data_IF_460950833859
#
_entry.id   IF_460950833859
#
_cell.length_a   1.000
_cell.length_b   1.000
_cell.length_c   1.000
_cell.angle_alpha   90.00
_cell.angle_beta   90.00
_cell.angle_gamma   90.00
#
_symmetry.space_group_name_H-M   'P 1'
#
loop_
_entity.id
_entity.type
_entity.pdbx_description
1 polymer ?
#
# COMPACT_ATOMS: atom_id res chain seq x y z
N UNK A 1 -15.69 -18.68 1.02
CA UNK A 1 -16.52 -17.49 1.09
C UNK A 1 -16.47 -16.79 -0.40
N UNK A 2 -17.75 -16.49 -1.07
CA UNK A 2 -17.63 -15.94 -2.07
C UNK A 2 -16.79 -14.41 -2.17
N UNK A 3 -16.03 -14.51 -3.49
CA UNK A 3 -14.98 -13.17 -3.07
C UNK A 3 -16.59 -12.07 -4.10
N UNK A 4 -16.25 -11.05 -3.37
CA UNK A 4 -17.08 -9.40 -3.98
C UNK A 4 -16.31 -9.06 -4.89
N UNK A 5 -16.96 -8.35 -5.81
CA UNK A 5 -16.34 -7.64 -7.23
C UNK A 5 -16.81 -5.83 -6.81
N UNK A 6 -15.36 -5.17 -7.03
CA UNK A 6 -15.70 -3.92 -7.34
C UNK A 6 -14.79 -3.97 -8.50
N UNK A 7 -16.14 -4.05 -9.73
CA UNK A 7 -15.18 -4.04 -11.24
C UNK A 7 -14.24 -2.49 -12.02
N UNK A 8 -13.89 -2.40 -12.44
CA UNK A 8 -13.23 -0.95 -13.18
C UNK A 8 -14.60 -0.27 -13.73
N UNK A 9 -14.92 0.17 -12.80
CA UNK A 9 -15.99 1.20 -13.25
C UNK A 9 -16.42 2.85 -12.10
N UNK A 10 -16.62 4.08 -12.99
CA UNK A 10 -16.11 5.32 -12.35
C UNK A 10 -17.37 5.32 -10.56
N UNK A 11 -18.31 4.17 -10.74
CA UNK A 11 -19.32 4.62 -9.46
C UNK A 11 -18.38 3.67 -8.30
N UNK A 12 -16.82 2.93 -8.44
CA UNK A 12 -16.40 2.38 -7.57
C UNK A 12 -15.05 3.29 -7.51
N UNK A 13 -14.85 4.35 -8.08
CA UNK A 13 -13.62 5.12 -7.95
C UNK A 13 -13.47 6.31 -7.35
N UNK A 14 -12.43 6.48 -6.65
CA UNK A 14 -12.93 8.01 -6.19
C UNK A 14 -10.70 8.29 -6.14
N UNK A 15 -10.26 9.84 -6.10
CA UNK A 15 -9.10 10.33 -6.00
C UNK A 15 -8.60 11.20 -4.72
N UNK A 16 -9.51 10.59 -3.49
CA UNK A 16 -9.21 11.39 -2.38
C UNK A 16 -9.76 10.60 -1.91
N UNK A 17 -8.81 10.81 0.13
CA UNK A 17 -9.52 9.99 1.04
C UNK A 17 -10.24 10.95 1.93
N UNK A 18 -11.71 10.71 2.44
CA UNK A 18 -12.63 11.03 3.30
C UNK A 18 -13.49 10.21 4.31
N UNK A 19 -13.48 10.68 5.24
CA UNK A 19 -14.20 9.83 6.59
C UNK A 19 -15.59 9.61 6.21
N UNK A 20 -16.07 10.85 5.25
CA UNK A 20 -17.66 10.63 4.70
C UNK A 20 -17.95 10.48 3.97
N UNK A 21 -16.74 9.69 2.89
CA UNK A 21 -17.56 8.87 1.88
C UNK A 21 -18.38 7.65 1.94
N UNK A 22 -19.44 7.47 1.29
CA UNK A 22 -19.93 5.87 1.14
C UNK A 22 -19.40 5.02 1.07
N UNK A 23 -19.19 3.91 1.60
CA UNK A 23 -18.76 2.17 1.31
C UNK A 23 -19.37 2.21 0.18
N UNK A 24 -18.36 1.91 -0.94
CA UNK A 24 -19.11 1.50 -2.19
C UNK A 24 -19.17 -0.19 -2.20
N UNK A 25 -18.45 -0.68 -1.04
CA UNK A 25 -18.89 -2.15 -0.49
C UNK A 25 -19.28 -2.32 1.27
N UNK A 26 -19.85 -3.09 1.73
CA UNK A 26 -19.65 -3.86 3.02
C UNK A 26 -19.38 -5.14 3.05
N UNK A 27 -18.19 -5.36 3.74
CA UNK A 27 -18.38 -6.94 4.03
C UNK A 27 -18.18 -7.66 5.61
N UNK A 28 -18.30 -8.52 5.94
CA UNK A 28 -17.93 -9.17 7.02
C UNK A 28 -16.35 -9.77 6.96
N UNK A 29 -15.97 -9.40 8.67
CA UNK A 29 -14.13 -9.97 8.74
C UNK A 29 -14.15 -11.59 8.29
N UNK A 30 -12.78 -11.54 7.26
CA UNK A 30 -12.52 -12.67 6.78
C UNK A 30 -12.98 -12.70 5.07
N UNK A 31 -14.17 -11.89 4.92
CA UNK A 31 -14.72 -11.39 3.13
C UNK A 31 -13.27 -11.04 2.27
N UNK A 32 -13.33 -11.74 1.20
CA UNK A 32 -12.17 -11.21 0.31
C UNK A 32 -13.15 -10.48 -1.12
N UNK A 33 -12.35 -9.12 -1.48
CA UNK A 33 -12.61 -8.58 -2.34
C UNK A 33 -11.60 -8.46 -3.66
N UNK A 34 -11.97 -8.89 -4.82
CA UNK A 34 -11.67 -8.30 -6.06
C UNK A 34 -11.97 -7.13 -6.51
N UNK A 35 -10.56 -6.14 -6.79
CA UNK A 35 -10.83 -4.69 -7.27
C UNK A 35 -10.46 -4.60 -7.99
N UNK A 36 -10.40 -3.79 -9.30
CA UNK A 36 -10.22 -3.12 -10.70
C UNK A 36 -10.00 -2.52 -10.55
N UNK A 37 -8.35 -1.45 -10.61
CA UNK A 37 -7.92 -0.05 -10.46
C UNK A 37 -7.80 0.19 -12.21
N UNK A 38 -7.52 1.56 -12.55
CA UNK A 38 -6.90 2.17 -13.64
C UNK A 38 -5.52 2.36 -13.67
N UNK A 39 -4.56 2.76 -14.28
CA UNK A 39 -3.46 3.53 -13.64
C UNK A 39 -3.26 4.42 -12.48
N UNK A 40 -2.65 4.88 -11.85
CA UNK A 40 -2.28 6.22 -10.92
C UNK A 40 -3.35 7.77 -11.63
N UNK A 41 -3.16 7.52 -12.66
CA UNK A 41 -3.31 8.79 -13.80
C UNK A 41 -4.67 8.75 -14.63
N UNK A 42 -5.33 7.72 -13.81
CA UNK A 42 -6.87 7.10 -14.06
C UNK A 42 -6.95 6.65 -15.50
N UNK A 43 -5.85 6.57 -16.49
CA UNK A 43 -5.40 5.77 -17.58
C UNK A 43 -5.92 4.02 -17.52
N UNK A 44 -6.79 3.13 -18.11
CA UNK A 44 -7.12 1.95 -18.57
C UNK A 44 -6.59 1.37 -20.06
N UNK A 45 -6.34 2.21 -21.11
CA UNK A 45 -5.41 1.79 -22.16
C UNK A 45 -4.35 3.15 -21.52
N UNK A 46 -3.32 3.14 -22.80
CA UNK A 46 -2.50 4.57 -23.20
C UNK A 46 -2.91 5.76 -23.57
N UNK A 47 -4.34 5.50 -23.73
CA UNK A 47 -5.03 6.68 -24.60
C UNK A 47 -6.54 6.90 -24.29
N UNK A 48 -7.11 5.84 -23.33
CA UNK A 48 -7.99 5.88 -23.12
C UNK A 48 -8.15 6.19 -21.09
N UNK A 49 -8.76 7.60 -21.09
CA UNK A 49 -9.07 7.64 -19.40
C UNK A 49 -10.31 7.34 -18.90
N UNK A 50 -10.60 7.05 -17.78
CA UNK A 50 -12.38 6.84 -16.92
C UNK A 50 -12.39 7.69 -16.31
N UNK A 51 -13.42 8.74 -16.19
CA UNK A 51 -13.61 10.07 -15.53
C UNK A 51 -14.10 9.45 -14.07
N UNK A 52 -13.61 10.40 -13.05
CA UNK A 52 -13.89 10.32 -11.83
C UNK A 52 -15.44 11.11 -11.68
N UNK A 53 -16.31 10.41 -10.85
CA UNK A 53 -17.44 10.99 -10.08
C UNK A 53 -16.76 12.42 -9.69
N UNK A 54 -16.14 12.53 -9.12
CA UNK A 54 -15.73 14.62 -8.80
C UNK A 54 -14.70 14.29 -9.03
N UNK A 55 -14.46 15.55 -10.01
CA UNK A 55 -13.32 15.58 -10.58
C UNK A 55 -12.57 16.80 -10.41
N UNK A 56 -13.42 17.59 -9.18
CA UNK A 56 -12.90 18.77 -8.95
C UNK A 56 -12.46 18.35 -8.02
N UNK A 57 -12.46 17.35 -7.37
CA UNK A 57 -11.52 17.02 -5.77
C UNK A 57 -11.28 15.79 -6.02
N UNK A 58 -10.88 14.68 -6.83
CA UNK A 58 -10.29 13.61 -7.30
C UNK A 58 -9.39 13.96 -8.17
N UNK A 59 -8.11 14.47 -7.60
CA UNK A 59 -6.66 15.34 -8.12
C UNK A 59 -5.65 14.33 -7.98
N UNK A 60 -6.13 13.01 -7.10
CA UNK A 60 -4.73 12.04 -6.81
C UNK A 60 -5.38 10.43 -7.73
N UNK A 61 -4.43 9.28 -7.08
CA UNK A 61 -4.50 8.49 -7.75
C UNK A 61 -5.85 8.08 -7.55
N UNK A 62 -6.45 6.80 -8.50
CA UNK A 62 -7.18 6.27 -8.78
C UNK A 62 -7.78 5.52 -7.70
N UNK A 63 -8.33 5.25 -6.72
CA UNK A 63 -8.83 4.21 -5.79
C UNK A 63 -9.98 3.41 -5.83
N UNK A 64 -9.90 2.54 -5.87
CA UNK A 64 -11.30 1.29 -6.07
C UNK A 64 -11.57 1.45 -4.55
N UNK A 65 -13.23 1.62 -4.03
CA UNK A 65 -13.51 1.62 -2.54
C UNK A 65 -14.20 2.94 -2.21
N UNK A 66 -14.92 2.82 -1.06
CA UNK A 66 -13.99 2.53 0.22
C UNK A 66 -14.98 1.36 -0.05
N UNK A 67 -14.14 0.28 1.20
CA UNK A 67 -14.86 -1.03 1.29
C UNK A 67 -14.88 -1.07 2.72
N UNK A 68 -16.18 -0.85 3.22
CA UNK A 68 -16.19 -1.27 5.12
C UNK A 68 -16.20 -2.57 5.33
N UNK A 69 -15.61 -2.53 6.77
CA UNK A 69 -15.66 -3.46 7.53
C UNK A 69 -16.45 -3.99 8.01
N UNK A 70 -17.47 -4.72 8.38
CA UNK A 70 -18.33 -4.82 9.79
C UNK A 70 -17.59 -5.30 11.10
N UNK A 71 -18.18 -4.02 11.71
CA UNK A 71 -17.82 -4.06 13.10
C UNK A 71 -16.10 -3.73 13.81
N UNK A 72 -16.03 -3.65 12.09
CA UNK A 72 -14.26 -2.69 12.58
C UNK A 72 -14.78 -1.34 13.12
N UNK A 73 -13.81 -0.71 14.16
CA UNK A 73 -13.60 0.01 15.32
C UNK A 73 -12.24 0.67 15.16
N UNK A 74 -12.37 2.45 15.41
CA UNK A 74 -11.15 2.83 15.74
C UNK A 74 -10.46 2.26 16.52
N UNK A 75 -9.01 2.46 16.59
CA UNK A 75 -8.12 2.18 17.46
C UNK A 75 -7.80 0.19 17.24
N UNK A 76 -8.68 -0.35 16.60
CA UNK A 76 -8.49 -2.14 15.94
C UNK A 76 -7.07 -1.79 15.25
N UNK A 77 -6.88 -3.12 14.57
CA UNK A 77 -5.86 -2.98 13.53
C UNK A 77 -6.46 -4.05 12.28
N UNK A 78 -6.92 -3.61 11.02
CA UNK A 78 -7.25 -4.05 9.86
C UNK A 78 -5.72 -4.50 9.35
N UNK A 79 -6.17 -6.56 8.83
CA UNK A 79 -5.11 -6.83 8.16
C UNK A 79 -5.77 -7.26 7.08
N UNK A 80 -4.99 -6.75 6.31
CA UNK A 80 -5.16 -6.76 4.63
C UNK A 80 -4.20 -7.67 4.25
N UNK A 81 -4.77 -9.16 3.90
CA UNK A 81 -4.11 -10.37 2.54
C UNK A 81 -4.15 -9.84 1.39
N UNK A 82 -3.05 -9.50 0.80
CA UNK A 82 -2.47 -9.84 -0.30
C UNK A 82 -2.80 -11.01 -1.28
N UNK A 83 -3.90 -10.89 -1.82
CA UNK A 83 -4.05 -12.64 -2.33
C UNK A 83 -3.55 -12.87 -3.67
N UNK A 84 -3.62 -11.67 -4.32
CA UNK A 84 -3.31 -11.87 -5.93
C UNK A 84 -3.42 -10.14 -6.29
N UNK A 85 -2.15 -10.26 -7.10
CA UNK A 85 -2.13 -8.90 -8.30
C UNK A 85 -1.94 -8.98 -9.52
N UNK A 86 -2.85 -8.88 -10.81
CA UNK A 86 -2.50 -8.87 -11.78
C UNK A 86 -2.18 -7.28 -12.36
N UNK A 87 -0.70 -7.21 -13.06
CA UNK A 87 -1.08 -5.78 -13.91
C UNK A 87 -1.85 -6.06 -15.15
N UNK A 88 -1.69 -4.75 -15.78
CA UNK A 88 -2.25 -5.07 -17.01
C UNK A 88 -1.37 -5.14 -18.46
N UNK A 89 -1.41 -4.96 -19.40
CA UNK A 89 -0.46 -5.55 -20.12
C UNK A 89 0.57 -4.45 -20.80
N UNK A 90 0.30 -2.79 -20.37
CA UNK A 90 1.52 -2.08 -20.80
C UNK A 90 1.53 -1.68 -18.87
N UNK A 91 2.40 -0.44 -19.30
CA UNK A 91 2.46 0.18 -17.99
C UNK A 91 3.53 1.75 -18.27
N UNK A 92 3.46 2.26 -17.71
CA UNK A 92 4.55 3.77 -18.25
C UNK A 92 5.62 4.05 -16.67
N UNK A 93 6.78 4.92 -17.36
CA UNK A 93 7.81 5.05 -15.81
C UNK A 93 8.02 6.59 -16.93
N UNK A 94 8.16 7.79 -15.70
CA UNK A 94 8.35 8.87 -16.02
C UNK A 94 9.60 8.81 -15.27
N UNK A 95 10.36 9.57 -16.21
CA UNK A 95 11.52 9.98 -16.07
C UNK A 95 12.37 11.53 -16.46
N UNK A 96 10.85 12.01 -15.64
CA UNK A 96 11.14 13.92 -15.12
C UNK A 96 10.78 14.37 -15.92
N UNK A 97 10.20 15.24 -15.95
CA UNK A 97 8.84 16.36 -16.60
C UNK A 97 8.65 15.90 -18.08
N UNK A 98 9.15 15.48 -18.70
CA UNK A 98 8.81 15.31 -20.34
C UNK A 98 9.56 13.96 -20.29
N UNK A 99 9.86 13.39 -20.15
CA UNK A 99 10.40 11.67 -19.81
C UNK A 99 9.83 10.44 -19.79
N UNK A 100 9.15 10.10 -20.77
CA UNK A 100 8.20 8.96 -20.19
C UNK A 100 8.66 7.61 -21.17
N UNK A 101 8.48 6.36 -20.79
CA UNK A 101 8.52 5.55 -20.63
C UNK A 101 7.75 4.26 -20.92
N UNK A 102 6.81 3.51 -22.34
CA UNK A 102 6.18 2.96 -22.29
C UNK A 102 6.99 1.09 -22.44
N UNK A 103 6.28 0.65 -21.53
CA UNK A 103 6.41 -0.57 -21.26
C UNK A 103 5.12 -1.77 -21.32
N UNK A 104 5.56 -2.80 -22.10
CA UNK A 104 5.22 -3.77 -22.37
C UNK A 104 5.25 -4.71 -21.42
N UNK A 105 4.28 -5.56 -21.05
CA UNK A 105 4.24 -6.51 -19.82
C UNK A 105 3.46 -7.91 -20.55
N UNK A 106 4.24 -8.43 -20.15
CA UNK A 106 3.49 -10.22 -20.53
C UNK A 106 5.05 -11.34 -20.25
N UNK A 107 3.82 -12.26 -19.76
CA UNK A 107 4.57 -13.42 -19.07
C UNK A 107 5.73 -13.61 -18.15
N UNK A 108 5.26 -12.05 -16.86
CA UNK A 108 5.92 -11.59 -15.74
C UNK A 108 7.15 -10.91 -16.14
N UNK A 109 7.09 -10.50 -17.40
CA UNK A 109 8.31 -9.72 -17.74
C UNK A 109 8.30 -8.27 -18.02
N UNK A 110 8.26 -7.04 -18.10
CA UNK A 110 8.24 -6.00 -18.22
C UNK A 110 9.15 -5.32 -19.30
N UNK A 111 9.06 -5.23 -20.73
CA UNK A 111 9.92 -4.69 -21.85
C UNK A 111 9.73 -3.35 -21.89
N UNK A 112 11.32 -2.33 -22.01
CA UNK A 112 11.26 -1.51 -22.47
C UNK A 112 12.64 -1.01 -22.83
N UNK A 113 12.51 0.16 -23.23
CA UNK A 113 14.51 0.58 -23.77
C UNK A 113 15.33 -0.61 -24.18
N UNK A 114 15.24 -1.80 -25.20
CA UNK A 114 15.98 -2.90 -25.32
C UNK A 114 16.46 -3.49 -23.93
N UNK A 115 15.77 -3.47 -22.90
CA UNK A 115 15.55 -4.19 -21.48
C UNK A 115 15.03 -4.95 -21.42
N UNK A 116 15.00 -6.17 -20.00
CA UNK A 116 13.53 -6.79 -19.76
C UNK A 116 13.85 -6.81 -18.11
N UNK A 117 12.91 -6.48 -17.09
CA UNK A 117 12.96 -7.10 -15.79
C UNK A 117 11.51 -7.63 -15.63
N UNK A 118 12.10 -8.55 -14.41
CA UNK A 118 10.68 -9.58 -14.24
C UNK A 118 10.21 -8.86 -13.25
N UNK A 119 8.62 -8.83 -13.07
CA UNK A 119 7.20 -8.81 -12.73
C UNK A 119 7.54 -8.68 -11.21
N UNK A 120 7.08 -8.04 -10.36
CA UNK A 120 6.44 -8.09 -8.84
C UNK A 120 5.25 -6.98 -8.49
N UNK A 121 4.04 -7.19 -9.11
CA UNK A 121 2.98 -6.39 -8.73
C UNK A 121 2.98 -6.32 -7.46
N UNK A 122 2.45 -5.02 -7.27
CA UNK A 122 2.01 -4.76 -5.84
C UNK A 122 1.25 -3.34 -6.18
N UNK A 123 0.04 -3.19 -5.31
CA UNK A 123 -0.25 -1.61 -5.20
C UNK A 123 -0.02 -0.36 -3.97
N UNK A 124 0.71 0.18 -5.18
CA UNK A 124 1.23 1.71 -4.36
C UNK A 124 0.29 1.95 -3.15
N UNK A 125 -1.10 1.98 -3.28
CA UNK A 125 -1.60 2.58 -2.60
C UNK A 125 -2.59 1.91 -1.78
N UNK A 126 -2.20 1.56 -0.51
CA UNK A 126 -3.28 1.05 0.24
C UNK A 126 -3.73 1.49 1.60
N UNK A 127 -4.43 2.22 2.15
CA UNK A 127 -4.87 2.77 3.49
C UNK A 127 -6.42 3.18 3.16
N UNK A 128 -6.61 3.63 4.52
CA UNK A 128 -7.74 4.18 5.07
C UNK A 128 -8.26 5.43 5.53
N UNK A 129 -9.04 6.74 5.29
CA UNK A 129 -9.08 7.73 5.46
C UNK A 129 -9.00 8.73 7.00
N UNK A 130 -8.20 9.66 6.86
CA UNK A 130 -7.85 10.25 8.21
C UNK A 130 -8.48 10.33 9.20
N UNK A 131 -8.94 10.50 10.15
CA UNK A 131 -10.19 11.09 11.36
C UNK A 131 -10.31 12.11 11.02
N UNK A 132 -9.44 13.21 10.82
CA UNK A 132 -10.18 14.04 10.22
C UNK A 132 -11.22 14.34 9.35
N UNK A 133 -12.23 15.41 9.52
CA UNK A 133 -12.99 15.76 8.34
C UNK A 133 -12.56 16.12 7.07
N UNK A 134 -13.11 15.99 6.19
CA UNK A 134 -12.95 16.47 4.85
C UNK A 134 -12.13 16.04 3.88
N UNK A 135 -11.61 16.63 2.95
CA UNK A 135 -10.76 16.42 1.32
C UNK A 135 -9.36 15.83 1.68
N UNK A 136 -8.96 14.87 2.01
CA UNK A 136 -7.51 14.41 1.61
C UNK A 136 -6.87 14.28 1.21
N UNK A 137 -5.79 14.09 0.33
CA UNK A 137 -5.16 13.91 -0.87
C UNK A 137 -4.07 12.30 -0.66
N UNK A 138 -4.32 11.53 -1.53
CA UNK A 138 -4.04 10.27 -1.78
C UNK A 138 -2.41 10.52 -1.81
N UNK A 139 -1.56 11.34 -2.53
CA UNK A 139 -0.52 11.75 -2.43
C UNK A 139 0.63 11.06 -1.25
N UNK A 140 0.68 11.74 -0.02
CA UNK A 140 1.41 11.11 0.95
C UNK A 140 1.34 10.12 1.93
N UNK A 141 2.03 9.07 1.71
CA UNK A 141 1.42 7.90 3.04
C UNK A 141 1.56 8.37 4.35
N UNK A 142 0.70 7.61 5.47
CA UNK A 142 0.07 7.78 6.33
C UNK A 142 0.21 6.54 7.56
N UNK A 143 0.15 7.28 8.93
CA UNK A 143 0.06 5.88 10.25
C UNK A 143 -0.60 4.93 9.47
N UNK A 144 -1.93 5.34 8.86
CA UNK A 144 -3.39 4.53 8.38
C UNK A 144 -3.32 3.94 6.95
N UNK A 145 -2.20 3.78 6.44
CA UNK A 145 -1.26 3.46 4.84
C UNK A 145 -1.55 4.80 4.36
N UNK A 146 -2.10 4.47 3.00
CA UNK A 146 -2.43 5.41 1.69
C UNK A 146 -0.89 4.81 0.91
N UNK A 147 -0.26 5.72 0.28
CA UNK A 147 0.36 5.68 -1.15
C UNK A 147 1.88 5.35 0.10
N UNK A 148 1.87 3.90 0.34
CA UNK A 148 2.98 3.25 0.89
C UNK A 148 4.41 3.31 -0.18
N UNK A 149 3.92 2.89 -1.08
CA UNK A 149 5.18 2.51 -2.50
C UNK A 149 6.08 1.42 -1.88
N UNK A 150 5.38 0.26 -1.09
CA UNK A 150 6.59 -0.88 -0.72
C UNK A 150 6.26 -2.19 -1.23
N UNK A 151 7.36 -2.39 -2.41
CA UNK A 151 7.56 -3.25 -3.62
C UNK A 151 7.30 -4.70 -2.73
N UNK A 152 7.40 -5.06 -1.78
CA UNK A 152 7.64 -6.20 -1.05
C UNK A 152 5.83 -6.53 -0.59
N UNK A 153 5.01 -6.29 -0.77
CA UNK A 153 3.70 -5.91 -0.62
C UNK A 153 3.06 -6.52 -1.77
N UNK A 154 3.71 -7.74 -1.94
CA UNK A 154 2.81 -8.77 -3.17
C UNK A 154 2.28 -9.44 -3.11
N UNK A 155 1.77 -10.05 -3.87
CA UNK A 155 0.75 -11.40 -3.44
C UNK A 155 1.26 -12.21 -2.30
N UNK A 156 0.56 -12.78 -1.23
CA UNK A 156 1.14 -13.70 -0.70
C UNK A 156 1.34 -12.99 1.01
N UNK A 157 1.42 -11.28 0.95
CA UNK A 157 1.78 -10.71 1.95
C UNK A 157 0.77 -10.45 3.06
N UNK A 158 0.53 -9.72 4.20
CA UNK A 158 -0.29 -9.45 4.85
C UNK A 158 0.17 -7.99 4.71
N UNK A 159 -0.53 -6.87 4.73
CA UNK A 159 -0.51 -5.34 5.39
C UNK A 159 -1.30 -5.62 6.73
N UNK A 160 -1.09 -4.86 7.62
CA UNK A 160 -1.63 -4.52 9.04
C UNK A 160 -1.38 -2.68 9.21
N UNK A 161 -2.88 -2.49 9.50
CA UNK A 161 -3.22 -1.00 9.58
C UNK A 161 -3.66 -0.51 10.91
N UNK A 162 -3.71 0.48 11.21
CA UNK A 162 -4.59 0.95 12.58
C UNK A 162 -6.03 1.67 12.28
N UNK A 163 -6.55 0.86 12.58
CA UNK A 163 -8.25 1.73 12.22
C UNK A 163 -8.44 2.95 12.47
N UNK A 164 -8.58 4.16 11.93
CA UNK A 164 -8.36 5.67 12.36
C UNK A 164 -10.00 5.85 12.45
N UNK A 165 -10.99 5.29 11.86
CA UNK A 165 -12.28 5.54 12.22
C UNK A 165 -13.33 3.79 12.01
N UNK A 166 -14.68 4.14 12.40
CA UNK A 166 -15.58 3.34 12.44
C UNK A 166 -15.54 2.99 11.06
N UNK A 167 -15.63 1.51 10.76
CA UNK A 167 -15.53 0.75 9.65
C UNK A 167 -14.55 0.53 8.38
N UNK A 168 -13.17 1.17 9.06
CA UNK A 168 -12.22 1.33 8.50
C UNK A 168 -12.18 2.39 6.99
N UNK A 169 -13.26 1.84 6.12
CA UNK A 169 -13.17 2.59 5.06
C UNK A 169 -12.00 2.51 4.25
N UNK A 170 -11.81 0.74 3.90
CA UNK A 170 -10.52 0.58 3.24
C UNK A 170 -10.23 1.46 1.89
N UNK A 171 -9.53 1.61 0.88
CA UNK A 171 -9.49 1.98 -0.15
C UNK A 171 -7.67 1.84 -0.65
N UNK A 172 -7.59 0.99 -2.34
CA UNK A 172 -6.78 0.18 -2.60
C UNK A 172 -6.62 0.97 -3.90
N UNK A 173 -5.35 1.01 -4.93
CA UNK A 173 -4.99 1.47 -5.64
C UNK A 173 -3.64 1.34 -6.64
N UNK A 174 -3.55 2.61 -7.64
CA UNK A 174 -2.29 2.92 -7.79
C UNK A 174 -1.23 1.58 -8.08
N UNK A 175 -1.58 0.77 -9.38
CA UNK A 175 -0.75 -0.63 -9.48
C UNK A 175 0.54 -0.42 -10.44
N UNK A 176 1.19 -0.85 -9.46
CA UNK A 176 2.96 -0.81 -9.97
C UNK A 176 3.43 -2.84 -10.33
N UNK A 177 3.98 -2.69 -11.26
CA UNK A 177 4.17 -3.78 -11.96
C UNK A 177 5.24 -4.36 -11.81
N UNK A 178 6.35 -3.47 -11.29
CA UNK A 178 7.46 -3.36 -10.61
C UNK A 178 7.89 -1.87 -10.07
N UNK A 179 8.77 -1.99 -8.93
CA UNK A 179 9.91 -0.88 -8.48
C UNK A 179 11.04 -1.08 -7.60
N UNK A 180 11.82 -0.36 -8.01
CA UNK A 180 13.48 -0.26 -6.88
C UNK A 180 12.46 0.48 -5.49
N UNK A 181 13.24 0.70 -4.83
CA UNK A 181 13.71 1.02 -3.83
C UNK A 181 13.78 2.37 -3.78
N UNK A 182 13.27 3.22 -2.63
CA UNK A 182 13.19 4.92 -3.35
C UNK A 182 12.21 5.47 -4.34
N UNK A 183 11.51 4.85 -5.62
CA UNK A 183 10.59 4.91 -6.24
C UNK A 183 11.59 6.42 -6.88
N UNK A 184 12.98 6.35 -7.27
CA UNK A 184 13.64 7.71 -7.06
C UNK A 184 13.33 8.43 -8.12
N UNK A 185 12.37 8.42 -9.55
CA UNK A 185 12.12 9.50 -10.54
C UNK A 185 10.60 9.62 -10.12
N UNK A 186 9.77 9.47 -9.21
CA UNK A 186 8.70 9.72 -8.93
C UNK A 186 7.35 9.23 -9.47
N UNK A 187 7.76 7.71 -10.19
CA UNK A 187 6.37 6.36 -10.68
C UNK A 187 7.38 5.31 -10.45
N UNK A 188 6.66 4.02 -10.30
CA UNK A 188 7.45 3.12 -10.85
C UNK A 188 6.76 2.53 -12.30
N UNK A 189 6.85 1.09 -12.50
CA UNK A 189 5.87 1.04 -13.66
C UNK A 189 4.25 1.02 -13.61
N UNK A 190 3.88 2.00 -13.55
CA UNK A 190 2.34 2.60 -13.29
C UNK A 190 2.03 1.24 -14.73
N UNK A 191 0.38 0.91 -14.13
CA UNK A 191 -0.05 -0.07 -14.73
C UNK A 191 -1.37 -0.05 -14.34
N UNK A 192 -2.19 -0.20 -15.03
CA UNK A 192 -4.02 -0.86 -14.17
C UNK A 192 -3.66 -1.91 -13.70
N UNK A 193 -4.67 -2.35 -12.69
CA UNK A 193 -4.21 -3.50 -12.19
C UNK A 193 -5.30 -4.05 -11.15
N UNK A 194 -5.42 -5.39 -11.07
CA UNK A 194 -6.63 -6.18 -10.88
C UNK A 194 -6.10 -6.76 -9.73
N UNK A 195 -6.68 -6.47 -8.34
CA UNK A 195 -5.92 -7.42 -7.24
C UNK A 195 -7.12 -8.06 -6.42
N UNK A 196 -7.13 -8.90 -5.97
CA UNK A 196 -7.92 -9.77 -5.27
C UNK A 196 -7.15 -9.88 -3.01
N UNK A 197 -7.60 -9.14 -2.46
CA UNK A 197 -7.86 -8.68 -0.84
C UNK A 197 -8.71 -9.33 -0.04
N UNK A 198 -8.02 -9.92 1.21
CA UNK A 198 -8.89 -10.52 2.17
C UNK A 198 -8.33 -9.43 3.38
N UNK A 199 -9.61 -9.50 3.86
CA UNK A 199 -9.69 -8.38 5.17
C UNK A 199 -10.40 -9.22 6.23
N UNK A 200 -9.38 -8.95 7.17
CA UNK A 200 -9.91 -9.40 9.22
C UNK A 200 -9.57 -8.54 9.96
N UNK A 201 -10.11 -8.49 10.92
CA UNK A 201 -10.01 -7.44 12.55
C UNK A 201 -9.34 -8.09 13.27
N UNK A 202 -8.33 -7.36 13.94
CA UNK A 202 -7.12 -7.79 14.57
C UNK A 202 -7.33 -6.99 16.30
N UNK A 203 -7.87 -7.43 17.56
CA UNK A 203 -7.82 -6.69 18.64
C UNK A 203 -6.14 -6.76 19.28
N UNK A 204 -5.85 -8.05 19.03
CA UNK A 204 -4.85 -8.76 19.76
C UNK A 204 -3.36 -7.84 19.15
N UNK A 205 -3.64 -6.72 18.39
CA UNK A 205 -2.54 -6.46 17.58
C UNK A 205 -2.04 -4.80 17.32
N UNK A 206 -2.73 -4.22 18.60
CA UNK A 206 -2.79 -2.57 18.53
C UNK A 206 -1.22 -2.24 17.84
N UNK A 207 -1.62 -1.54 16.75
CA UNK A 207 -0.46 -0.63 16.31
C UNK A 207 -0.98 1.02 16.40
N UNK A 208 0.73 1.78 16.12
CA UNK A 208 0.75 2.97 16.05
C UNK A 208 1.26 3.42 13.81
N UNK A 209 1.78 2.50 13.84
CA UNK A 209 1.95 2.93 12.34
C UNK A 209 2.16 1.30 11.80
N UNK A 210 2.10 1.56 10.50
CA UNK A 210 1.75 0.22 9.20
C UNK A 210 2.96 -0.70 9.51
N UNK A 211 2.05 -2.26 9.41
CA UNK A 211 2.99 -3.56 9.80
C UNK A 211 3.32 -4.42 8.79
N UNK A 212 3.62 -4.89 8.26
CA UNK A 212 3.13 -6.33 7.00
C UNK A 212 4.53 -7.29 7.68
N UNK A 213 3.52 -8.47 7.13
CA UNK A 213 4.24 -9.90 7.21
C UNK A 213 4.16 -10.52 6.20
N UNK A 214 5.81 -10.63 5.21
CA UNK A 214 6.02 -10.71 3.96
C UNK A 214 6.58 -12.27 3.99
N UNK A 215 7.10 -13.25 3.30
CA UNK A 215 7.88 -14.66 3.26
C UNK A 215 8.91 -14.46 3.96
N UNK A 216 9.11 -14.83 4.78
CA UNK A 216 10.33 -14.79 5.71
C UNK A 216 10.51 -13.65 6.49
N UNK A 217 9.92 -12.99 6.58
CA UNK A 217 10.22 -11.23 7.35
C UNK A 217 8.64 -10.61 7.89
N UNK A 218 9.59 -9.83 8.79
CA UNK A 218 8.08 -8.53 9.34
C UNK A 218 9.27 -7.27 8.90
N UNK A 219 7.73 -6.64 8.50
CA UNK A 219 7.98 -5.29 8.04
C UNK A 219 7.90 -4.48 8.70
N UNK A 220 8.17 -3.10 9.42
CA UNK A 220 7.30 -1.82 10.17
C UNK A 220 7.88 -0.43 9.37
N UNK A 221 6.97 0.18 9.01
CA UNK A 221 7.18 1.33 8.04
C UNK A 221 7.04 2.74 9.28
N UNK A 222 7.81 3.62 8.70
CA UNK A 222 8.00 4.89 9.57
C UNK A 222 8.11 5.94 8.17
N UNK A 223 6.76 6.61 8.21
CA UNK A 223 6.57 7.99 6.79
C UNK A 223 7.18 9.28 7.80
N UNK A 224 7.60 10.25 7.51
CA UNK A 224 8.33 11.51 7.59
C UNK A 224 8.68 12.14 6.59
N UNK A 225 8.90 13.80 6.51
CA UNK A 225 9.49 14.72 5.80
C UNK A 225 10.98 14.34 5.40
N UNK A 226 10.95 13.87 7.16
CA UNK A 226 12.88 13.65 6.90
C UNK A 226 13.21 12.41 6.70
N UNK A 227 13.83 11.83 6.23
CA UNK A 227 14.31 10.68 6.36
C UNK A 227 15.01 9.67 7.25
N UNK A 228 15.89 10.71 8.19
CA UNK A 228 16.32 10.20 9.28
C UNK A 228 15.18 9.83 10.74
N UNK A 229 13.84 10.33 10.70
CA UNK A 229 13.21 10.54 11.35
C UNK A 229 12.29 9.64 10.80
N UNK A 230 11.67 9.43 9.61
CA UNK A 230 11.40 8.23 8.70
C UNK A 230 11.45 6.76 9.42
N UNK A 231 13.15 7.01 9.39
CA UNK A 231 14.07 5.93 9.94
C UNK A 231 13.94 5.42 11.26
N UNK A 232 13.78 6.58 12.47
CA UNK A 232 13.14 6.22 13.68
C UNK A 232 11.61 5.57 13.99
N UNK A 233 11.02 6.04 13.16
CA UNK A 233 9.61 5.94 13.37
C UNK A 233 9.82 4.16 12.76
N UNK A 234 10.52 3.81 11.89
CA UNK A 234 10.42 2.25 11.85
C UNK A 234 11.09 1.06 12.27
N UNK A 235 12.11 1.76 12.79
CA UNK A 235 12.98 1.24 14.53
C UNK A 235 11.93 1.18 15.74
N UNK A 236 11.48 2.00 16.00
CA UNK A 236 10.62 2.41 16.98
C UNK A 236 9.70 1.35 17.00
N UNK A 237 9.08 1.12 16.03
CA UNK A 237 7.88 0.27 15.65
C UNK A 237 8.43 -1.45 15.54
N UNK A 238 9.30 -1.73 14.65
CA UNK A 238 10.62 -2.89 14.96
C UNK A 238 10.80 -3.42 16.30
N UNK A 239 11.09 -2.36 16.97
CA UNK A 239 11.93 -2.40 18.60
C UNK A 239 10.20 -2.94 19.40
N UNK A 240 9.48 -2.50 19.08
CA UNK A 240 7.77 -2.81 19.69
C UNK A 240 7.71 -4.54 19.34
N UNK A 241 7.61 -4.51 18.26
CA UNK A 241 7.35 -6.07 17.32
C UNK A 241 7.91 -6.93 17.68
N UNK A 242 9.38 -6.56 17.78
CA UNK A 242 10.31 -7.68 18.34
C UNK A 242 10.44 -7.65 19.76
N UNK A 243 10.02 -6.78 20.49
CA UNK A 243 9.85 -6.90 22.12
C UNK A 243 8.03 -7.89 22.00
N UNK A 244 7.47 -7.95 21.48
CA UNK A 244 6.10 -8.64 21.34
C UNK A 244 6.35 -10.26 20.77
N UNK A 245 7.22 -10.40 19.58
CA UNK A 245 7.93 -12.03 18.74
C UNK A 245 8.69 -12.59 19.45
N UNK A 246 9.41 -11.48 20.27
CA UNK A 246 11.11 -12.59 21.10
C UNK A 246 10.71 -12.34 22.57
N UNK A 247 10.12 -11.75 23.16
CA UNK A 247 9.82 -11.70 24.82
C UNK A 247 10.70 -10.71 25.14
N UNK A 248 11.49 -10.01 24.59
CA UNK A 248 12.71 -9.12 24.81
C UNK A 248 12.03 -7.80 24.90
N UNK A 249 13.23 -7.19 25.98
CA UNK A 249 12.95 -5.93 26.58
C UNK A 249 12.91 -4.65 25.84
N UNK A 250 12.68 -3.55 25.47
CA UNK A 250 12.60 -2.67 24.64
C UNK A 250 14.22 -2.36 24.58
N UNK A 251 15.40 -2.09 25.58
CA UNK A 251 16.76 -2.04 25.40
C UNK A 251 17.29 -3.11 24.53
N UNK A 252 16.74 -4.29 24.95
CA UNK A 252 17.66 -5.44 24.63
C UNK A 252 16.78 -5.58 22.73
N UNK A 253 15.68 -5.37 22.86
CA UNK A 253 15.10 -5.46 21.36
C UNK A 253 15.83 -4.70 20.49
N UNK A 254 15.96 -3.31 20.73
CA UNK A 254 17.18 -2.24 20.14
C UNK A 254 18.41 -2.37 19.55
N UNK A 255 19.20 -3.37 21.06
CA UNK A 255 20.59 -4.29 20.30
C UNK A 255 20.75 -4.98 19.44
N UNK A 256 19.37 -6.02 19.70
CA UNK A 256 19.24 -6.71 18.51
C UNK A 256 19.02 -6.38 17.24
N UNK A 257 18.14 -5.39 17.02
CA UNK A 257 17.76 -4.66 16.02
C UNK A 257 18.66 -4.24 15.39
N UNK A 258 19.88 -3.74 16.05
CA UNK A 258 20.91 -3.19 15.35
C UNK A 258 22.21 -4.22 14.65
N UNK A 259 21.39 -5.55 15.30
CA UNK A 259 22.87 -6.31 14.41
C UNK A 259 21.50 -7.49 13.32
N UNK A 260 20.79 -7.44 13.54
CA UNK A 260 19.47 -8.20 13.05
C UNK A 260 18.64 -7.52 11.84
N UNK A 261 18.33 -6.44 12.07
CA UNK A 261 17.80 -5.85 11.32
C UNK A 261 17.71 -5.04 9.96
N UNK A 262 17.67 -4.65 8.92
CA UNK A 262 18.01 -3.83 7.75
C UNK A 262 17.05 -3.28 7.93
N UNK A 263 17.62 -1.38 7.23
CA UNK A 263 16.56 -0.56 7.13
C UNK A 263 16.54 -0.32 5.62
N UNK A 264 15.19 -0.28 4.42
CA UNK A 264 15.49 0.34 3.13
C UNK A 264 14.73 1.24 2.94
N UNK A 265 14.55 1.87 1.74
CA UNK A 265 13.90 2.80 1.63
C UNK A 265 13.33 2.88 0.69
N UNK A 266 11.42 3.17 1.42
CA UNK A 266 10.63 2.26 0.20
C UNK A 266 9.93 3.51 -0.42
N UNK A 267 10.24 4.85 -0.33
CA UNK A 267 10.36 5.80 -1.25
C UNK A 267 10.54 7.22 -0.95
N UNK A 268 11.15 8.04 -1.99
CA UNK A 268 11.77 9.23 -1.55
C UNK A 268 10.61 10.35 -2.09
N UNK A 269 9.01 10.02 -2.72
CA UNK A 269 8.77 11.16 -3.90
C UNK A 269 7.91 11.81 -3.53
N UNK A 270 7.19 11.36 -2.13
CA UNK A 270 5.95 11.71 -2.11
C UNK A 270 5.79 12.80 -1.18
N UNK A 271 6.27 13.69 -1.06
CA UNK A 271 6.51 14.80 0.36
C UNK A 271 6.88 14.27 1.51
N UNK A 272 6.48 13.50 1.87
CA UNK A 272 6.58 12.30 2.93
C UNK A 272 7.48 11.04 2.53
N UNK A 273 8.62 11.17 3.00
CA UNK A 273 9.51 9.80 2.60
C UNK A 273 9.08 8.88 3.81
N UNK A 274 9.34 7.69 2.92
CA UNK A 274 9.47 5.85 3.69
C UNK A 274 10.69 5.36 4.18
N UNK A 275 10.06 4.88 4.84
CA UNK A 275 11.38 3.97 5.37
C UNK A 275 10.92 2.79 6.10
N UNK A 276 11.11 1.38 5.39
CA UNK A 276 10.70 0.24 6.37
C UNK A 276 11.71 -0.28 6.32
N UNK A 277 11.85 -0.93 8.20
CA UNK A 277 12.93 -1.88 8.85
C UNK A 277 12.30 -3.62 8.75
N UNK A 278 13.23 -4.20 7.93
CA UNK A 278 13.03 -5.74 7.94
C UNK A 278 13.87 -6.63 8.80
N UNK A 279 12.67 -7.11 9.60
CA UNK A 279 13.46 -8.63 10.42
C UNK A 279 12.75 -9.72 10.11
N UNK A 280 14.13 -10.27 9.53
CA UNK A 280 13.80 -11.60 9.05
C UNK A 280 14.09 -13.00 10.21
N UNK A 281 13.20 -13.61 9.71
CA UNK A 281 12.70 -14.54 10.93
C UNK A 281 14.09 -15.57 11.14
N UNK A 282 15.15 -15.80 10.58
CA UNK A 282 16.01 -16.42 10.39
C UNK A 282 17.31 -15.21 11.06
N UNK A 283 16.58 -14.34 11.53
CA UNK A 283 17.79 -13.33 11.66
C UNK A 283 18.52 -13.56 12.83
N UNK A 284 17.83 -14.24 13.77
CA UNK A 284 17.88 -15.02 15.36
C UNK A 284 18.02 -16.42 15.71
N UNK A 285 19.14 -17.43 16.18
CA UNK A 285 18.53 -18.28 16.65
C UNK A 285 19.02 -18.62 17.88
#
# INVERSE_FOLDING_TARGET
MAVHELPLDARFLHGHFARDLEPALEIEPGGSVRISVPNHAWHVEPDVTIQSRWPEIDTGHALAGPIAVRGAKEGQTLAVQVDDVQPGSWGVTYGGENHEVQWQLADGVGRALGRELDLAPFLGVMGMPPPEPGVHSTIPPRRFGGNIDCKELVAGTTLYLPIPVDGALFSAGDGHAAQGDGEVSGTAIETPATAQLTFDLRDDLPLEWPVARIDGAWLTFGFHEHLGYAARIAVDGMVALMGRELGVTGGDALVLASVGVDLHVTQVVNKTLGIHAVLRDDAFR
#
